data_IF_364885625346
#
_entry.id   IF_364885625346
#
_cell.length_a   1.000
_cell.length_b   1.000
_cell.length_c   1.000
_cell.angle_alpha   90.00
_cell.angle_beta   90.00
_cell.angle_gamma   90.00
#
_symmetry.space_group_name_H-M   'P 1'
#
loop_
_entity.id
_entity.type
_entity.pdbx_description
1 polymer ?
#
# COMPACT_ATOMS: atom_id res chain seq x y z
N UNK A 1 46.74 -8.07 -20.22
CA UNK A 1 46.73 -9.49 -20.21
C UNK A 1 46.01 -9.15 -18.90
N UNK A 2 46.46 -8.92 -18.06
CA UNK A 2 45.16 -8.61 -16.94
C UNK A 2 44.08 -7.95 -16.44
N UNK A 3 44.30 -7.06 -17.48
CA UNK A 3 43.04 -5.83 -17.43
C UNK A 3 42.09 -6.74 -18.09
N UNK A 4 41.73 -7.64 -18.87
CA UNK A 4 40.86 -8.27 -19.30
C UNK A 4 39.96 -8.81 -18.31
N UNK A 5 40.87 -9.26 -17.47
CA UNK A 5 39.50 -9.89 -16.38
C UNK A 5 38.92 -8.54 -15.88
N UNK A 6 39.75 -7.92 -15.67
CA UNK A 6 38.51 -7.16 -15.01
C UNK A 6 37.21 -6.51 -15.50
N UNK A 7 37.59 -5.73 -16.91
CA UNK A 7 36.47 -5.82 -17.40
C UNK A 7 35.32 -6.47 -17.79
N UNK A 8 35.60 -7.63 -17.30
CA UNK A 8 34.18 -8.73 -16.84
C UNK A 8 33.73 -8.67 -15.88
N UNK A 9 34.12 -8.59 -14.92
CA UNK A 9 33.79 -8.29 -13.68
C UNK A 9 32.88 -7.41 -13.57
N UNK A 10 32.86 -6.15 -14.22
CA UNK A 10 32.48 -4.75 -14.36
C UNK A 10 31.18 -5.21 -15.08
N UNK A 11 31.47 -5.78 -16.16
CA UNK A 11 30.16 -6.55 -16.61
C UNK A 11 28.91 -6.74 -16.18
N UNK A 12 29.49 -8.02 -15.30
CA UNK A 12 28.78 -8.78 -14.28
C UNK A 12 28.16 -7.70 -13.56
N UNK A 13 28.59 -6.70 -12.40
CA UNK A 13 28.45 -5.89 -11.98
C UNK A 13 26.79 -4.92 -12.21
N UNK A 14 27.35 -5.01 -13.51
CA UNK A 14 26.56 -3.83 -14.31
C UNK A 14 24.90 -4.61 -14.74
N UNK A 15 25.40 -6.05 -15.25
CA UNK A 15 24.26 -6.38 -14.92
C UNK A 15 23.21 -6.87 -13.85
N UNK A 16 23.69 -6.80 -12.61
CA UNK A 16 23.10 -7.12 -11.75
C UNK A 16 22.29 -5.95 -10.85
N UNK A 17 22.71 -4.83 -11.34
CA UNK A 17 22.48 -3.74 -10.90
C UNK A 17 20.73 -3.71 -11.91
N UNK A 18 20.99 -4.18 -12.94
CA UNK A 18 19.94 -3.43 -14.21
C UNK A 18 18.86 -4.53 -13.67
N UNK A 19 19.43 -5.88 -13.41
CA UNK A 19 18.15 -6.79 -12.90
C UNK A 19 17.37 -6.57 -11.82
N UNK A 20 17.83 -6.05 -10.75
CA UNK A 20 16.94 -5.52 -9.89
C UNK A 20 16.48 -4.68 -9.67
N UNK A 21 16.53 -3.47 -10.62
CA UNK A 21 15.72 -2.12 -10.39
C UNK A 21 14.45 -2.37 -11.67
N UNK A 22 14.72 -3.15 -12.66
CA UNK A 22 13.60 -3.21 -13.85
C UNK A 22 12.17 -4.25 -12.47
N UNK A 23 13.07 -5.20 -12.26
CA UNK A 23 12.01 -5.98 -11.15
C UNK A 23 11.23 -5.22 -10.31
N UNK A 24 11.54 -4.17 -9.76
CA UNK A 24 10.71 -3.50 -8.87
C UNK A 24 9.80 -2.53 -9.97
N UNK A 25 10.12 -1.64 -10.58
CA UNK A 25 9.26 -1.07 -11.81
C UNK A 25 8.21 -2.16 -11.73
N UNK A 26 8.08 -2.86 -12.45
CA UNK A 26 7.32 -3.82 -13.01
C UNK A 26 6.40 -4.12 -12.26
N UNK A 27 6.39 -4.31 -10.91
CA UNK A 27 5.52 -4.78 -10.26
C UNK A 27 5.42 -3.55 -9.32
N UNK A 28 5.69 -2.20 -9.94
CA UNK A 28 5.12 -0.65 -8.96
C UNK A 28 3.83 -0.69 -8.67
N UNK A 29 3.25 -1.61 -7.44
CA UNK A 29 1.95 -0.67 -7.02
C UNK A 29 2.52 0.60 -6.58
N UNK A 30 1.88 1.87 -6.84
CA UNK A 30 2.24 2.72 -6.25
C UNK A 30 1.69 2.52 -4.69
N UNK A 31 2.27 2.71 -3.20
CA UNK A 31 2.22 2.44 -1.98
C UNK A 31 2.18 3.97 -1.18
N UNK A 32 1.13 4.83 -1.14
CA UNK A 32 1.16 5.90 -0.34
C UNK A 32 0.99 5.68 1.11
N UNK A 33 1.85 6.38 1.83
CA UNK A 33 1.95 6.31 3.39
C UNK A 33 1.25 8.07 3.98
N UNK A 34 0.51 7.66 4.89
CA UNK A 34 0.20 8.96 5.31
C UNK A 34 -0.53 8.84 7.00
N UNK A 35 -0.33 9.91 7.88
CA UNK A 35 -0.54 9.87 9.25
C UNK A 35 -1.53 10.31 9.63
N UNK A 36 -2.53 9.62 10.17
CA UNK A 36 -4.01 9.87 10.53
C UNK A 36 -4.23 10.05 12.39
N UNK A 37 -4.25 11.50 12.44
CA UNK A 37 -4.93 11.51 14.04
C UNK A 37 -6.33 10.85 14.19
N UNK A 38 -6.23 9.54 15.20
CA UNK A 38 -7.27 8.82 15.31
C UNK A 38 -6.95 7.59 16.04
N UNK A 39 -8.04 6.65 15.82
CA UNK A 39 -7.64 5.20 16.32
C UNK A 39 -7.96 4.68 14.80
N UNK A 40 -7.17 3.26 14.59
CA UNK A 40 -7.47 2.71 13.45
C UNK A 40 -8.49 2.03 13.05
N UNK A 41 -9.15 1.32 14.33
CA UNK A 41 -10.72 0.31 13.59
C UNK A 41 -11.81 1.84 13.60
N UNK A 42 -11.50 2.96 14.52
CA UNK A 42 -12.97 3.57 14.32
C UNK A 42 -12.28 4.25 12.66
N UNK A 43 -11.41 4.97 12.45
CA UNK A 43 -11.11 5.47 11.13
C UNK A 43 -11.56 4.71 9.75
N UNK A 44 -11.05 3.35 9.86
CA UNK A 44 -11.38 1.99 9.27
C UNK A 44 -13.04 2.14 8.97
N UNK A 45 -13.02 2.15 10.17
CA UNK A 45 -14.98 1.64 10.00
C UNK A 45 -15.68 2.75 9.32
N UNK A 46 -14.96 4.36 9.65
CA UNK A 46 -15.76 5.56 9.09
C UNK A 46 -15.68 5.29 7.60
N UNK A 47 -14.18 5.09 7.00
CA UNK A 47 -13.60 4.64 5.30
C UNK A 47 -14.75 3.69 4.87
N UNK A 48 -14.63 2.76 5.58
CA UNK A 48 -15.76 1.42 5.02
C UNK A 48 -16.74 2.29 4.59
N UNK A 49 -17.76 2.59 5.63
CA UNK A 49 -19.27 2.56 5.62
C UNK A 49 -18.96 3.94 4.44
N UNK A 50 -17.88 4.91 4.47
CA UNK A 50 -18.39 5.69 3.23
C UNK A 50 -18.47 5.23 1.49
N UNK A 51 -16.88 4.49 1.77
CA UNK A 51 -17.03 3.39 0.57
C UNK A 51 -17.77 2.67 0.18
N UNK A 52 -18.77 1.50 1.41
CA UNK A 52 -20.01 0.34 1.02
C UNK A 52 -21.05 0.75 0.27
N UNK A 53 -21.07 2.34 0.64
CA UNK A 53 -22.03 3.37 -0.18
C UNK A 53 -22.06 2.76 -1.96
N UNK A 54 -20.53 2.98 -1.74
CA UNK A 54 -20.41 3.39 -3.37
C UNK A 54 -19.62 1.95 -4.08
N UNK A 55 -19.61 0.78 -3.79
CA UNK A 55 -18.83 -0.10 -3.92
C UNK A 55 -19.35 -1.32 -3.38
N UNK A 56 -20.41 -2.77 -4.13
CA UNK A 56 -20.60 -3.36 -4.00
C UNK A 56 -19.52 -4.78 -3.18
N UNK A 57 -18.55 -4.50 -3.74
CA UNK A 57 -17.45 -5.91 -3.50
C UNK A 57 -16.44 -5.28 -2.81
N UNK A 58 -16.79 -4.29 -1.77
CA UNK A 58 -15.61 -3.90 -0.75
C UNK A 58 -15.31 -5.24 0.37
N UNK A 59 -14.55 -5.26 0.64
CA UNK A 59 -14.49 -5.90 1.92
C UNK A 59 -13.36 -5.66 2.90
N UNK A 60 -13.44 -5.98 4.24
CA UNK A 60 -12.97 -5.30 5.28
C UNK A 60 -12.38 -6.50 6.69
N UNK A 61 -11.16 -6.37 6.75
CA UNK A 61 -10.78 -7.56 7.43
C UNK A 61 -9.96 -7.09 8.63
N UNK A 62 -10.13 -7.28 9.91
CA UNK A 62 -9.24 -7.13 11.31
C UNK A 62 -8.37 -7.58 11.48
N UNK A 63 -6.90 -7.81 11.33
CA UNK A 63 -5.98 -8.29 11.50
C UNK A 63 -5.53 -8.11 12.93
N UNK A 64 -6.26 -8.63 13.88
CA UNK A 64 -6.13 -7.82 15.28
C UNK A 64 -4.70 -7.83 16.04
N UNK A 65 -4.10 -9.39 15.50
CA UNK A 65 -2.89 -9.27 16.28
C UNK A 65 -1.49 -8.46 15.61
N UNK A 66 -2.07 -7.75 14.51
CA UNK A 66 -1.40 -6.74 13.67
C UNK A 66 -1.82 -5.45 13.77
N UNK A 67 -2.70 -5.06 15.06
CA UNK A 67 -3.10 -4.11 15.08
C UNK A 67 -3.55 -3.23 13.60
N UNK A 68 -4.23 -4.16 12.49
CA UNK A 68 -4.21 -3.40 11.39
C UNK A 68 -5.97 -4.24 11.04
N UNK A 69 -6.59 -3.22 10.25
CA UNK A 69 -7.57 -3.22 9.59
C UNK A 69 -7.41 -2.92 7.98
N UNK A 70 -7.85 -3.93 7.21
CA UNK A 70 -7.47 -3.98 5.66
C UNK A 70 -8.58 -3.58 5.37
N UNK A 71 -8.59 -2.65 3.87
CA UNK A 71 -9.94 -2.87 3.47
C UNK A 71 -9.83 -3.01 1.73
N UNK A 72 -10.23 -3.60 0.97
CA UNK A 72 -9.93 -3.43 -0.27
C UNK A 72 -11.32 -3.73 -1.01
N UNK A 73 -10.64 -3.24 -2.53
CA UNK A 73 -11.93 -3.19 -3.35
C UNK A 73 -11.33 -4.29 -4.39
N UNK A 74 -11.78 -5.68 -4.62
CA UNK A 74 -11.37 -6.50 -5.43
C UNK A 74 -12.98 -6.75 -6.32
N UNK A 75 -12.29 -7.23 -7.63
CA UNK A 75 -13.36 -8.03 -8.40
C UNK A 75 -12.28 -9.10 -8.75
N UNK A 76 -12.48 -10.51 -8.54
CA UNK A 76 -11.89 -11.34 -8.94
C UNK A 76 -11.11 -11.76 -10.61
N UNK A 77 -10.01 -11.79 -11.07
CA UNK A 77 -9.16 -11.81 -10.21
C UNK A 77 -7.96 -10.46 -9.90
N UNK A 78 -8.66 -9.25 -10.11
CA UNK A 78 -8.35 -8.17 -10.06
C UNK A 78 -8.33 -7.30 -8.45
N UNK A 79 -7.37 -7.05 -8.08
CA UNK A 79 -7.39 -5.68 -6.93
C UNK A 79 -7.11 -4.60 -7.71
N UNK A 80 -8.48 -3.32 -6.95
CA UNK A 80 -8.37 -2.24 -7.88
C UNK A 80 -7.57 -1.02 -6.47
N UNK A 81 -7.51 -1.10 -5.50
CA UNK A 81 -7.18 -0.89 -4.27
C UNK A 81 -6.77 -1.48 -3.20
N UNK A 82 -5.87 -0.95 -1.85
CA UNK A 82 -6.27 -1.53 -0.90
C UNK A 82 -5.15 -0.57 0.62
N UNK A 83 -6.13 -0.43 1.03
CA UNK A 83 -6.20 0.10 2.36
C UNK A 83 -5.78 -0.84 3.61
N UNK A 84 -4.63 0.01 4.40
CA UNK A 84 -4.63 -0.59 5.41
C UNK A 84 -4.37 0.39 6.75
N UNK A 85 -4.98 0.25 7.72
CA UNK A 85 -5.40 1.13 9.09
C UNK A 85 -4.41 0.71 9.95
N UNK A 86 -3.08 1.03 10.42
CA UNK A 86 -1.95 0.56 11.76
C UNK A 86 -1.81 1.68 12.55
N UNK A 87 -2.40 0.62 13.84
CA UNK A 87 -2.13 1.11 14.86
C UNK A 87 -0.87 1.94 15.20
N UNK A 88 -0.33 3.31 15.62
CA UNK A 88 0.85 3.50 15.88
C UNK A 88 0.13 4.58 17.24
N UNK A 89 1.48 4.77 18.16
CA UNK A 89 1.52 5.64 19.17
C UNK A 89 0.30 5.21 20.44
N UNK A 90 0.33 4.00 20.61
CA UNK A 90 -0.68 3.58 21.56
C UNK A 90 -1.96 4.17 21.18
N UNK A 91 -2.04 4.16 19.80
CA UNK A 91 -3.98 4.21 19.51
C UNK A 91 -4.23 5.38 19.14
N UNK A 92 -3.27 6.56 19.58
CA UNK A 92 -3.81 7.73 18.92
C UNK A 92 -3.27 8.61 17.56
N UNK A 93 -2.67 7.36 16.60
CA UNK A 93 -2.38 7.56 15.85
C UNK A 93 -2.03 6.45 14.52
N UNK A 94 -2.97 6.81 13.69
CA UNK A 94 -2.89 5.89 12.43
C UNK A 94 -2.05 5.51 11.21
N UNK A 95 -1.14 4.60 11.33
CA UNK A 95 -0.01 4.76 9.84
C UNK A 95 -1.56 4.32 8.90
N UNK A 96 -1.63 5.11 7.87
CA UNK A 96 -2.76 4.36 6.67
C UNK A 96 -1.55 4.15 5.50
N UNK A 97 -1.87 3.32 5.06
CA UNK A 97 -0.95 2.51 3.73
C UNK A 97 -2.08 2.52 2.73
N UNK A 98 -2.14 2.77 1.35
CA UNK A 98 -3.25 3.13 0.43
C UNK A 98 -2.16 2.30 -0.85
N UNK A 99 -2.39 1.50 -1.50
CA UNK A 99 -1.79 0.40 -2.76
C UNK A 99 -2.40 0.77 -3.37
N UNK A 100 -2.39 1.13 -4.71
CA UNK A 100 -2.66 1.16 -5.89
C UNK A 100 -2.98 0.36 -6.42
N UNK A 101 -4.04 -0.95 -7.09
CA UNK A 101 -3.83 -1.52 -8.17
C UNK A 101 -4.38 -1.02 -9.26
N UNK A 102 -5.22 -1.68 -9.74
CA UNK A 102 -5.93 -1.30 -11.07
C UNK A 102 -6.24 0.11 -10.97
N UNK A 103 -6.55 0.85 -9.77
CA UNK A 103 -7.18 1.88 -9.91
C UNK A 103 -6.52 2.85 -8.70
N UNK A 104 -6.57 4.25 -9.28
CA UNK A 104 -5.63 5.38 -8.34
C UNK A 104 -6.36 5.49 -6.75
N UNK A 105 -5.45 5.20 -5.77
CA UNK A 105 -6.30 5.55 -4.23
C UNK A 105 -6.59 6.72 -3.74
N UNK A 106 -6.54 8.08 -4.94
CA UNK A 106 -6.45 9.60 -4.30
C UNK A 106 -8.03 9.93 -3.71
N UNK A 107 -9.12 9.24 -4.04
CA UNK A 107 -10.51 8.92 -3.50
C UNK A 107 -10.37 8.51 -2.45
N UNK A 108 -10.65 6.95 -2.51
CA UNK A 108 -10.39 6.36 -1.25
C UNK A 108 -9.15 7.38 -0.22
N UNK A 109 -8.15 7.53 -0.55
CA UNK A 109 -7.51 8.61 0.98
C UNK A 109 -8.19 9.65 1.41
N UNK A 110 -9.02 10.30 0.09
CA UNK A 110 -9.66 12.06 0.86
C UNK A 110 -10.31 11.50 1.81
N UNK A 111 -10.99 10.41 1.52
CA UNK A 111 -12.44 9.67 2.35
C UNK A 111 -11.79 9.39 3.71
N UNK A 112 -10.69 8.95 4.10
CA UNK A 112 -10.17 8.49 5.11
C UNK A 112 -9.67 9.19 6.04
N UNK A 113 -8.94 10.48 5.34
CA UNK A 113 -8.40 11.57 5.83
C UNK A 113 -10.01 12.33 6.30
N UNK A 114 -11.23 12.50 5.54
CA UNK A 114 -11.92 13.21 6.15
C UNK A 114 -12.55 12.55 7.31
N UNK A 115 -12.40 10.97 7.74
CA UNK A 115 -12.57 10.65 8.44
C UNK A 115 -11.91 10.55 9.97
N UNK A 116 -11.10 11.70 10.02
CA UNK A 116 -9.87 11.86 10.45
C UNK A 116 -9.92 13.40 11.49
N UNK A 117 -10.72 14.00 10.41
CA UNK A 117 -10.97 15.62 11.02
C UNK A 117 -12.17 15.45 12.01
#
# INVERSE_FOLDING_TARGET
MKGRTSAAFLACMISLVGCAGPAEVLFNNSIVVDHLDGNYQRLASCTYEQLARQHAQLSMTDLREQQTVRIALTKAPQTYWELSFVNEEGGRQTRLEAMSGSFPTEHVLALARACAA
#
